data_IF_875073386625
#
_entry.id   IF_875073386625
#
_cell.length_a   1.000
_cell.length_b   1.000
_cell.length_c   1.000
_cell.angle_alpha   90.00
_cell.angle_beta   90.00
_cell.angle_gamma   90.00
#
_symmetry.space_group_name_H-M   'P 1'
#
loop_
_entity.id
_entity.type
_entity.pdbx_description
1 polymer ?
#
# COMPACT_ATOMS: atom_id res chain seq x y z
N UNK A 1 11.09 -19.52 -17.11
CA UNK A 1 12.02 -18.77 -16.47
C UNK A 1 11.98 -18.66 -15.21
N UNK A 2 12.58 -18.87 -13.97
CA UNK A 2 13.25 -18.83 -13.29
C UNK A 2 12.78 -17.61 -12.15
N UNK A 3 11.80 -17.25 -11.45
CA UNK A 3 11.32 -16.15 -10.86
C UNK A 3 12.30 -15.06 -10.58
N UNK A 4 13.36 -15.84 -9.39
CA UNK A 4 14.63 -14.42 -9.91
C UNK A 4 15.21 -14.04 -10.59
N UNK A 5 15.25 -14.80 -11.96
CA UNK A 5 16.16 -14.21 -13.35
C UNK A 5 15.02 -13.29 -13.35
N UNK A 6 13.47 -13.39 -13.54
CA UNK A 6 12.41 -11.96 -13.86
C UNK A 6 12.41 -11.02 -13.19
N UNK A 7 12.80 -11.10 -11.78
CA UNK A 7 13.38 -10.17 -10.90
C UNK A 7 14.50 -9.07 -11.57
N UNK A 8 15.07 -10.06 -11.62
CA UNK A 8 16.67 -9.25 -12.24
C UNK A 8 16.21 -8.60 -13.86
N UNK A 9 15.82 -9.07 -14.49
CA UNK A 9 15.59 -8.78 -15.94
C UNK A 9 14.43 -7.07 -15.66
N UNK A 10 13.53 -7.55 -14.46
CA UNK A 10 12.73 -6.15 -14.70
C UNK A 10 13.62 -5.14 -14.04
N UNK A 11 14.06 -6.05 -12.83
CA UNK A 11 14.98 -4.75 -11.98
C UNK A 11 15.80 -3.87 -12.79
N UNK A 12 16.71 -4.50 -14.08
CA UNK A 12 17.61 -4.28 -15.01
C UNK A 12 17.12 -2.73 -15.90
N UNK A 13 15.88 -3.42 -16.12
CA UNK A 13 14.74 -2.14 -17.15
C UNK A 13 14.42 -1.11 -15.65
N UNK A 14 13.96 -1.33 -14.69
CA UNK A 14 13.80 -0.31 -14.20
C UNK A 14 14.93 0.57 -13.49
N UNK A 15 16.01 0.20 -13.70
CA UNK A 15 17.19 1.16 -13.81
C UNK A 15 17.50 1.81 -14.83
N UNK A 16 17.63 1.79 -16.04
CA UNK A 16 18.13 1.78 -17.18
C UNK A 16 17.18 2.88 -18.07
N UNK A 17 15.36 3.23 -16.87
CA UNK A 17 14.55 3.68 -17.86
C UNK A 17 14.04 4.49 -16.78
N UNK A 18 13.06 5.65 -17.43
CA UNK A 18 11.61 6.61 -16.72
C UNK A 18 10.76 5.70 -16.41
N UNK A 19 10.49 5.21 -14.58
CA UNK A 19 9.85 4.34 -14.50
C UNK A 19 8.38 4.68 -14.09
N UNK A 20 7.25 4.15 -14.43
CA UNK A 20 5.97 4.54 -13.95
C UNK A 20 5.40 3.55 -13.31
N UNK A 21 4.75 3.65 -11.88
CA UNK A 21 4.15 2.42 -11.33
C UNK A 21 2.82 2.75 -11.39
N UNK A 22 1.70 2.40 -12.60
CA UNK A 22 0.43 2.41 -12.59
C UNK A 22 -0.68 1.58 -11.92
N UNK A 23 -1.29 1.84 -11.12
CA UNK A 23 -2.22 1.44 -10.54
C UNK A 23 -3.68 1.65 -10.16
N UNK A 24 -4.42 1.26 -9.32
CA UNK A 24 -5.83 1.62 -9.33
C UNK A 24 -6.26 1.29 -7.47
N UNK A 25 -6.50 1.80 -6.82
CA UNK A 25 -7.02 1.52 -5.09
C UNK A 25 -6.29 0.65 -4.39
N UNK A 26 -6.40 -0.69 -3.53
CA UNK A 26 -5.64 -1.03 -2.83
C UNK A 26 -3.95 -1.55 -3.91
N UNK A 27 -3.92 -1.67 -5.57
CA UNK A 27 -3.00 -1.75 -6.23
C UNK A 27 -1.97 -0.66 -5.85
N UNK A 28 -2.65 0.59 -6.19
CA UNK A 28 -2.51 1.78 -5.97
C UNK A 28 -1.06 2.29 -4.62
N UNK A 29 -2.32 1.70 -3.15
CA UNK A 29 -1.91 1.82 -2.46
C UNK A 29 -0.57 1.12 -2.03
N UNK A 30 -0.64 -0.33 -2.06
CA UNK A 30 0.79 -1.23 -2.22
C UNK A 30 2.20 -0.30 -3.00
N UNK A 31 1.58 0.17 -3.48
CA UNK A 31 2.97 0.82 -4.86
C UNK A 31 3.41 2.31 -4.02
N UNK A 32 2.63 3.04 -3.04
CA UNK A 32 2.82 3.70 -2.54
C UNK A 32 3.32 3.40 -0.90
N UNK A 33 3.23 2.50 -0.05
CA UNK A 33 3.75 1.39 0.56
C UNK A 33 5.50 1.31 0.16
N UNK A 34 5.13 0.51 -1.05
CA UNK A 34 6.76 0.76 -1.57
C UNK A 34 7.77 1.49 -1.69
N UNK A 35 6.95 2.75 -2.21
CA UNK A 35 7.50 4.00 -2.89
C UNK A 35 9.17 4.00 -1.94
N UNK A 36 9.24 4.55 -0.52
CA UNK A 36 9.91 4.89 0.32
C UNK A 36 11.21 3.89 0.06
N UNK A 37 10.86 1.99 -0.25
CA UNK A 37 11.97 1.46 -0.18
C UNK A 37 13.00 1.52 -1.83
N UNK A 38 12.05 2.11 -2.74
CA UNK A 38 12.58 2.30 -4.06
C UNK A 38 13.43 3.58 -3.99
N UNK A 39 13.02 4.85 -3.21
CA UNK A 39 13.46 5.71 -2.96
C UNK A 39 14.97 5.54 -2.42
N UNK A 40 14.85 4.61 -1.38
CA UNK A 40 16.25 4.21 -0.49
C UNK A 40 17.09 3.56 -1.36
N UNK A 41 16.59 3.29 -2.13
CA UNK A 41 17.49 2.04 -3.22
C UNK A 41 17.75 3.28 -5.05
N UNK A 42 17.78 4.39 -4.74
CA UNK A 42 18.19 5.59 -5.47
C UNK A 42 17.27 5.45 -7.06
N UNK A 43 15.94 4.77 -6.76
CA UNK A 43 14.77 4.54 -7.90
C UNK A 43 13.47 5.88 -7.28
N UNK A 44 13.50 6.94 -8.12
CA UNK A 44 12.50 7.67 -8.37
C UNK A 44 11.53 7.36 -8.66
N UNK A 45 10.26 6.71 -8.34
CA UNK A 45 8.87 6.55 -9.13
C UNK A 45 8.10 7.01 -9.36
N UNK A 46 7.50 7.50 -10.49
CA UNK A 46 5.97 8.02 -10.88
C UNK A 46 5.16 7.01 -10.23
N UNK A 47 4.54 7.01 -9.58
CA UNK A 47 3.66 6.52 -8.95
C UNK A 47 1.73 7.28 -9.25
N UNK A 48 1.19 6.63 -10.43
CA UNK A 48 -0.22 7.65 -10.83
C UNK A 48 -1.03 6.28 -10.72
N UNK A 49 -2.27 6.90 -10.45
CA UNK A 49 -3.68 6.71 -10.64
C UNK A 49 -3.59 5.98 -11.81
N UNK A 50 -4.69 4.72 -12.76
CA UNK A 50 -4.22 4.24 -14.02
C UNK A 50 -4.80 5.41 -14.85
N UNK A 51 -6.05 6.24 -14.00
CA UNK A 51 -7.56 6.71 -14.64
C UNK A 51 -6.73 8.20 -14.95
N UNK A 52 -5.93 8.88 -14.29
CA UNK A 52 -5.03 9.91 -14.59
C UNK A 52 -3.73 9.62 -15.27
N UNK A 53 -3.39 8.56 -15.86
CA UNK A 53 -1.81 8.53 -16.41
C UNK A 53 -2.08 9.16 -17.69
N UNK A 54 -3.26 9.40 -18.95
CA UNK A 54 -3.07 9.83 -20.20
C UNK A 54 -2.60 11.42 -20.07
N UNK A 55 -2.87 11.76 -18.87
CA UNK A 55 -1.51 13.43 -18.73
C UNK A 55 -0.22 13.33 -19.43
N UNK A 56 0.29 11.69 -18.99
CA UNK A 56 1.92 11.59 -18.86
C UNK A 56 1.60 11.23 -20.25
N UNK A 57 1.05 10.89 -21.56
CA UNK A 57 1.17 10.85 -22.60
C UNK A 57 2.46 11.21 -23.47
N UNK A 58 2.42 12.43 -23.31
CA UNK A 58 3.33 13.26 -23.78
C UNK A 58 5.23 12.97 -23.46
N UNK A 59 5.47 12.65 -21.74
CA UNK A 59 6.42 12.29 -21.54
C UNK A 59 6.60 10.67 -22.14
N UNK A 60 6.14 10.01 -22.26
CA UNK A 60 6.57 8.41 -22.01
C UNK A 60 7.43 8.57 -23.63
N UNK A 61 8.59 7.58 -23.91
CA UNK A 61 9.02 6.89 -24.75
C UNK A 61 10.03 5.53 -24.51
N UNK A 62 10.23 5.20 -25.52
CA UNK A 62 11.26 3.75 -25.54
C UNK A 62 12.12 3.80 -24.43
N UNK A 63 12.69 4.81 -23.72
CA UNK A 63 13.68 5.21 -22.14
C UNK A 63 12.30 5.11 -21.26
N UNK A 64 11.50 4.83 -21.14
CA UNK A 64 10.16 4.89 -19.77
C UNK A 64 9.84 3.28 -20.17
N UNK A 65 9.89 2.95 -18.84
CA UNK A 65 9.38 1.88 -18.14
C UNK A 65 7.93 1.71 -17.21
N UNK A 66 6.74 1.08 -17.47
CA UNK A 66 5.69 0.94 -17.24
C UNK A 66 5.47 -0.16 -15.99
N UNK A 67 5.61 0.03 -14.72
CA UNK A 67 5.06 -1.38 -14.08
C UNK A 67 3.66 -1.07 -13.89
N UNK A 68 3.29 -1.84 -14.42
CA UNK A 68 1.47 -2.22 -14.42
C UNK A 68 0.99 -3.04 -13.18
N UNK A 69 0.11 -2.77 -12.25
CA UNK A 69 -0.57 -3.41 -10.89
C UNK A 69 -1.44 -3.68 -11.15
N UNK A 70 -2.36 -4.73 -11.29
CA UNK A 70 -3.62 -5.36 -10.93
C UNK A 70 -3.81 -6.65 -10.46
N UNK A 71 -4.38 -6.98 -9.36
CA UNK A 71 -5.15 -8.25 -9.36
C UNK A 71 -6.15 -9.29 -10.23
N UNK A 72 -6.94 -8.45 -10.85
CA UNK A 72 -7.74 -9.48 -12.09
C UNK A 72 -6.40 -8.98 -13.10
N UNK A 73 -5.83 -8.10 -13.35
CA UNK A 73 -5.44 -7.88 -15.01
C UNK A 73 -6.43 -7.60 -16.13
N UNK A 74 -7.63 -6.85 -15.73
CA UNK A 74 -8.90 -6.52 -16.13
C UNK A 74 -9.78 -5.67 -15.94
N UNK A 75 -8.88 -4.83 -15.27
CA UNK A 75 -8.78 -3.19 -15.15
C UNK A 75 -9.16 -2.34 -15.98
N UNK A 76 -10.09 -1.47 -16.62
CA UNK A 76 -9.85 -1.00 -17.90
C UNK A 76 -9.38 0.27 -17.96
N UNK A 77 -8.98 1.03 -16.66
CA UNK A 77 -8.16 2.18 -17.18
C UNK A 77 -6.69 1.64 -17.23
N UNK A 78 -6.54 0.46 -16.74
CA UNK A 78 -5.01 0.29 -16.71
C UNK A 78 -4.92 -0.44 -17.43
N UNK A 79 -5.22 -1.04 -18.45
CA UNK A 79 -5.49 -1.52 -19.74
C UNK A 79 -5.16 -0.25 -21.00
N UNK A 80 -5.86 0.36 -20.75
CA UNK A 80 -5.79 1.74 -21.22
C UNK A 80 -4.73 2.62 -21.25
N UNK A 81 -4.67 2.99 -20.06
CA UNK A 81 -2.61 3.63 -19.48
C UNK A 81 -1.51 2.61 -20.38
N UNK A 82 -2.37 1.28 -20.09
CA UNK A 82 -0.40 -0.01 -21.02
C UNK A 82 -0.77 0.58 -22.10
N UNK A 83 -1.93 0.50 -23.36
CA UNK A 83 -2.16 0.73 -24.33
C UNK A 83 -1.55 2.00 -25.07
N UNK A 84 -1.39 2.68 -24.19
CA UNK A 84 -0.68 4.39 -24.47
C UNK A 84 0.65 4.30 -24.54
N UNK A 85 0.88 3.85 -23.07
CA UNK A 85 2.06 3.38 -23.26
C UNK A 85 3.26 2.63 -23.91
N UNK A 86 1.91 1.33 -24.73
CA UNK A 86 2.93 0.71 -25.91
C UNK A 86 2.84 1.52 -27.15
N UNK A 87 1.88 1.99 -27.45
CA UNK A 87 2.38 3.61 -28.62
C UNK A 87 3.17 4.19 -28.70
N UNK A 88 3.79 4.38 -27.46
CA UNK A 88 4.52 5.27 -27.29
C UNK A 88 6.19 4.71 -27.34
N UNK A 89 6.11 3.17 -27.30
CA UNK A 89 7.71 2.78 -27.53
C UNK A 89 7.59 2.33 -26.05
N UNK A 90 7.06 2.48 -24.88
CA UNK A 90 7.04 2.46 -23.79
C UNK A 90 7.42 0.23 -23.11
N UNK A 91 8.26 0.06 -22.58
CA UNK A 91 8.43 -1.37 -21.81
C UNK A 91 6.97 -1.38 -20.87
N UNK A 92 6.48 -2.76 -21.41
CA UNK A 92 5.48 -2.94 -20.00
C UNK A 92 5.76 -3.87 -19.03
N UNK A 93 5.94 -3.75 -17.79
CA UNK A 93 5.99 -5.13 -16.51
C UNK A 93 4.69 -4.93 -16.19
N UNK A 94 4.18 -6.66 -15.49
CA UNK A 94 2.82 -6.50 -14.85
C UNK A 94 2.89 -7.12 -13.91
N UNK A 95 2.53 -6.57 -12.60
CA UNK A 95 2.45 -7.58 -11.69
C UNK A 95 0.83 -7.91 -11.31
N UNK A 96 0.26 -9.29 -11.25
CA UNK A 96 -1.30 -9.27 -11.91
C UNK A 96 -1.36 -11.02 -11.59
N UNK A 97 -2.24 -11.49 -10.91
CA UNK A 97 -2.99 -12.55 -10.29
C UNK A 97 -3.41 -13.72 -11.32
N UNK A 98 -3.98 -13.28 -12.16
CA UNK A 98 -5.17 -13.56 -13.39
C UNK A 98 -3.93 -14.45 -14.08
N UNK A 99 -3.16 -15.50 -14.49
CA UNK A 99 -2.93 -15.50 -15.86
C UNK A 99 -3.64 -15.63 -16.92
N UNK A 100 -3.27 -15.00 -18.06
CA UNK A 100 -3.92 -14.88 -19.58
C UNK A 100 -5.09 -13.37 -19.23
N UNK A 101 -5.17 -12.75 -18.17
CA UNK A 101 -5.58 -11.32 -18.02
C UNK A 101 -5.15 -10.43 -19.36
N UNK A 102 -6.12 -9.94 -20.18
CA UNK A 102 -5.84 -8.66 -20.83
C UNK A 102 -4.56 -7.62 -20.71
N UNK A 103 -4.46 -7.33 -19.61
CA UNK A 103 -3.15 -6.81 -18.89
C UNK A 103 -1.53 -7.82 -19.11
N UNK A 104 -2.25 -9.18 -18.67
CA UNK A 104 -0.82 -10.21 -18.78
C UNK A 104 -0.31 -10.29 -20.11
N UNK A 105 -1.38 -10.23 -21.45
CA UNK A 105 -1.22 -10.52 -22.80
C UNK A 105 -0.59 -9.14 -23.14
N UNK A 106 -0.95 -8.20 -22.69
CA UNK A 106 -0.56 -6.92 -23.07
C UNK A 106 1.01 -6.65 -22.72
N UNK A 107 1.39 -6.88 -21.67
CA UNK A 107 2.83 -6.48 -21.20
C UNK A 107 3.66 -7.69 -21.49
N UNK A 108 4.91 -6.98 -21.32
CA UNK A 108 6.15 -7.83 -22.22
C UNK A 108 6.77 -8.70 -21.18
N UNK A 109 6.49 -8.77 -19.57
CA UNK A 109 7.12 -9.32 -18.97
C UNK A 109 5.81 -9.00 -17.78
N UNK A 110 5.50 -10.72 -17.06
CA UNK A 110 4.19 -10.85 -16.27
C UNK A 110 5.12 -11.79 -14.58
N UNK A 111 4.79 -11.02 -13.84
CA UNK A 111 5.13 -11.11 -12.25
C UNK A 111 3.89 -11.65 -11.88
N UNK A 112 3.34 -13.16 -11.58
CA UNK A 112 2.05 -13.57 -11.03
C UNK A 112 2.31 -13.72 -9.79
N UNK A 113 1.18 -13.35 -8.95
CA UNK A 113 1.07 -13.37 -7.84
C UNK A 113 0.74 -14.46 -7.23
N UNK A 114 0.14 -15.38 -7.69
CA UNK A 114 -0.40 -16.97 -7.38
C UNK A 114 -0.48 -16.86 -5.85
N UNK A 115 -1.63 -16.08 -5.30
CA UNK A 115 -2.36 -15.83 -4.47
C UNK A 115 -3.84 -16.58 -4.45
N UNK A 116 -4.24 -16.98 -5.34
CA UNK A 116 -5.52 -17.42 -5.36
C UNK A 116 -6.32 -16.61 -5.52
N UNK A 117 -7.94 -17.05 -5.83
CA UNK A 117 -8.84 -15.93 -6.12
C UNK A 117 -8.80 -15.39 -4.94
N UNK A 118 -9.14 -13.71 -4.66
CA UNK A 118 -10.02 -13.17 -3.43
C UNK A 118 -11.14 -13.93 -3.63
N UNK A 119 -11.92 -13.91 -2.38
CA UNK A 119 -13.41 -14.49 -2.46
C UNK A 119 -14.08 -13.45 -2.41
N UNK A 120 -13.80 -12.11 -1.68
CA UNK A 120 -14.51 -11.16 -1.01
C UNK A 120 -13.94 -10.00 -1.76
N UNK A 121 -15.03 -8.68 -1.63
CA UNK A 121 -14.55 -7.48 -2.56
C UNK A 121 -13.38 -7.06 -2.07
N UNK A 122 -12.60 -7.24 -0.93
CA UNK A 122 -11.72 -6.75 -0.29
C UNK A 122 -10.31 -7.58 -1.08
N UNK A 123 -9.34 -6.35 -1.32
CA UNK A 123 -8.09 -7.11 -1.49
C UNK A 123 -7.26 -7.45 -0.54
N UNK A 124 -7.32 -8.39 -0.14
CA UNK A 124 -6.11 -8.70 0.80
C UNK A 124 -4.85 -9.02 1.24
N UNK A 125 -4.99 -10.61 0.19
CA UNK A 125 -3.76 -11.25 0.12
C UNK A 125 -2.90 -10.84 -1.14
N UNK A 126 -3.53 -10.31 -2.15
CA UNK A 126 -3.36 -9.46 -3.45
C UNK A 126 -2.42 -8.39 -3.05
N UNK A 127 -3.06 -7.76 -2.18
CA UNK A 127 -2.44 -6.39 -1.82
C UNK A 127 -0.76 -6.90 -0.98
N UNK A 128 -1.23 -7.67 0.12
CA UNK A 128 0.43 -8.29 0.74
C UNK A 128 1.37 -8.70 0.01
N UNK A 129 0.76 -9.64 -1.15
CA UNK A 129 1.88 -9.84 -1.89
C UNK A 129 2.42 -8.89 -3.12
N UNK A 130 1.40 -7.74 -3.59
CA UNK A 130 2.02 -6.56 -4.59
C UNK A 130 3.19 -6.42 -3.83
N UNK A 131 2.79 -5.89 -2.20
CA UNK A 131 3.94 -4.98 -1.17
C UNK A 131 5.16 -6.28 -1.25
N UNK A 132 5.12 -7.52 -0.84
CA UNK A 132 6.56 -8.08 -1.03
C UNK A 132 6.96 -8.05 -2.15
N UNK A 133 5.98 -8.09 -3.41
CA UNK A 133 6.66 -8.23 -4.60
C UNK A 133 7.53 -6.77 -5.10
N UNK A 134 6.89 -5.81 -4.98
CA UNK A 134 7.24 -4.36 -4.78
C UNK A 134 8.78 -4.22 -4.41
N UNK A 135 8.70 -4.64 -2.65
CA UNK A 135 9.76 -5.15 -1.75
C UNK A 135 11.13 -5.52 -2.51
N UNK A 136 10.37 -6.87 -3.56
CA UNK A 136 11.69 -7.71 -3.69
C UNK A 136 12.57 -6.80 -4.59
N UNK A 137 11.37 -6.04 -6.03
CA UNK A 137 12.05 -5.36 -7.07
C UNK A 137 12.85 -4.19 -6.47
N UNK A 138 12.50 -3.21 -5.39
CA UNK A 138 12.81 -2.23 -4.57
C UNK A 138 14.47 -2.76 -4.38
N UNK A 139 14.81 -3.91 -3.35
CA UNK A 139 15.83 -4.49 -2.91
C UNK A 139 16.88 -5.07 -4.17
N UNK A 140 16.05 -5.94 -5.10
CA UNK A 140 17.35 -5.79 -5.96
C UNK A 140 17.97 -5.11 -7.09
N UNK A 141 17.67 -3.77 -6.84
CA UNK A 141 18.01 -2.24 -7.40
C UNK A 141 19.61 -2.24 -6.51
N UNK A 142 19.94 -2.85 -5.79
CA UNK A 142 20.99 -2.44 -5.35
C UNK A 142 21.77 -4.50 -4.88
N UNK A 143 21.03 -5.18 -5.34
CA UNK A 143 21.89 -6.20 -5.18
C UNK A 143 21.52 -7.09 -4.13
N UNK A 144 20.21 -6.73 -3.10
CA UNK A 144 20.46 -7.67 -1.94
C UNK A 144 19.49 -7.81 -1.87
N UNK A 145 18.56 -8.60 -3.09
CA UNK A 145 17.55 -9.32 -2.75
C UNK A 145 17.11 -10.54 -1.18
N UNK A 146 18.25 -10.88 -0.79
CA UNK A 146 18.24 -12.21 0.34
C UNK A 146 17.72 -11.46 1.56
N UNK A 147 18.57 -9.97 1.79
CA UNK A 147 17.74 -9.46 2.53
C UNK A 147 16.34 -9.25 2.57
N UNK A 148 15.77 -8.94 1.53
CA UNK A 148 14.53 -8.53 1.68
C UNK A 148 13.46 -9.70 1.61
N UNK A 149 14.09 -10.65 1.30
CA UNK A 149 13.61 -12.18 1.75
C UNK A 149 13.63 -12.52 2.64
N UNK A 150 14.20 -12.51 3.79
CA UNK A 150 14.73 -12.65 4.80
C UNK A 150 13.59 -11.81 6.18
N UNK A 151 13.26 -10.62 5.94
CA UNK A 151 12.49 -9.53 6.18
C UNK A 151 11.27 -10.27 5.71
N UNK A 152 10.90 -10.41 4.27
CA UNK A 152 9.52 -10.73 3.83
C UNK A 152 8.82 -12.21 4.60
N UNK A 153 9.69 -13.18 5.02
CA UNK A 153 9.96 -14.68 5.50
C UNK A 153 9.31 -14.29 7.40
N UNK A 154 9.62 -13.03 8.03
CA UNK A 154 9.53 -12.90 9.36
C UNK A 154 8.55 -11.95 9.21
N UNK A 155 7.70 -10.93 8.54
CA UNK A 155 6.66 -10.98 8.33
C UNK A 155 5.67 -11.75 8.14
N UNK A 156 5.91 -12.79 7.27
CA UNK A 156 4.83 -14.36 7.16
C UNK A 156 4.67 -14.74 8.47
N UNK A 157 5.86 -14.91 9.57
CA UNK A 157 5.80 -14.95 11.02
C UNK A 157 4.79 -14.49 11.86
N UNK A 158 5.14 -12.96 11.14
CA UNK A 158 4.18 -11.99 11.94
C UNK A 158 2.83 -12.01 11.59
N UNK A 159 2.21 -12.00 10.48
CA UNK A 159 0.97 -11.87 10.08
C UNK A 159 0.31 -13.31 10.63
N UNK A 160 1.14 -14.59 10.79
CA UNK A 160 0.59 -15.61 11.77
C UNK A 160 0.08 -15.59 12.75
N UNK A 161 1.03 -14.89 13.56
CA UNK A 161 0.21 -14.53 14.86
C UNK A 161 -0.61 -13.12 14.64
N UNK A 162 -0.45 -12.15 13.72
CA UNK A 162 -1.73 -10.94 14.05
C UNK A 162 -3.31 -11.94 13.54
N UNK A 163 -3.45 -12.86 12.76
CA UNK A 163 -4.51 -13.93 12.15
C UNK A 163 -4.97 -15.05 13.64
N UNK A 164 -3.98 -14.72 14.57
CA UNK A 164 -3.98 -15.88 16.01
C UNK A 164 -5.60 -15.31 16.39
N UNK A 165 -6.59 -16.63 17.05
CA UNK A 165 -7.71 -16.40 17.70
C UNK A 165 -7.64 -15.10 19.13
N UNK A 166 -6.02 -15.23 19.30
CA UNK A 166 -6.35 -13.95 20.26
C UNK A 166 -6.10 -12.58 20.02
N UNK A 167 -5.51 -12.78 18.50
CA UNK A 167 -5.46 -11.22 17.93
C UNK A 167 -7.04 -10.80 17.54
N UNK A 168 -7.83 -11.59 17.05
CA UNK A 168 -8.83 -11.85 16.19
C UNK A 168 -9.83 -11.58 17.33
N UNK A 169 -9.57 -11.86 18.83
CA UNK A 169 -10.55 -11.47 20.26
C UNK A 169 -10.65 -9.98 20.36
N UNK A 170 -9.33 -9.23 20.51
CA UNK A 170 -9.12 -8.28 20.59
C UNK A 170 -9.56 -7.41 19.86
N UNK A 171 -9.24 -7.42 18.18
CA UNK A 171 -9.57 -6.77 17.25
C UNK A 171 -11.36 -7.05 17.31
N UNK A 172 -11.88 -8.02 17.77
CA UNK A 172 -13.67 -8.15 17.88
C UNK A 172 -13.92 -7.03 18.95
N UNK A 173 -13.55 -6.73 20.41
CA UNK A 173 -13.47 -6.05 21.10
C UNK A 173 -13.52 -4.40 20.36
N UNK A 174 -12.34 -4.01 19.93
CA UNK A 174 -12.48 -2.88 19.01
C UNK A 174 -13.85 -2.82 18.28
N UNK A 175 -13.82 -3.36 17.51
CA UNK A 175 -14.85 -3.82 16.54
C UNK A 175 -16.40 -3.22 16.93
N UNK A 176 -16.95 -3.62 18.31
CA UNK A 176 -18.22 -3.49 18.78
C UNK A 176 -17.65 -1.86 19.61
N UNK A 177 -16.35 -1.28 19.77
CA UNK A 177 -16.64 0.12 20.50
C UNK A 177 -17.13 0.96 19.12
N UNK A 178 -16.46 0.69 17.89
CA UNK A 178 -16.75 1.41 16.77
C UNK A 178 -17.64 1.03 15.60
N UNK A 179 -19.01 0.39 16.07
CA UNK A 179 -19.81 -0.13 15.65
C UNK A 179 -20.98 0.79 14.83
N UNK A 180 -21.03 2.09 15.74
CA UNK A 180 -22.43 3.01 16.02
C UNK A 180 -21.18 4.50 15.67
N UNK A 181 -19.85 4.14 14.95
CA UNK A 181 -19.20 5.50 14.35
C UNK A 181 -19.82 5.65 13.17
N UNK A 182 -20.13 6.99 12.75
CA UNK A 182 -20.14 7.09 11.64
C UNK A 182 -19.15 7.56 10.79
N UNK A 183 -18.19 8.35 10.90
CA UNK A 183 -16.41 8.69 10.55
C UNK A 183 -15.52 7.77 11.72
N UNK A 184 -14.84 7.06 10.80
CA UNK A 184 -13.11 6.49 10.92
C UNK A 184 -12.26 7.50 10.52
N UNK A 185 -10.92 8.50 11.12
CA UNK A 185 -9.90 8.66 10.49
C UNK A 185 -8.72 7.88 10.58
N UNK A 186 -8.17 7.19 9.61
CA UNK A 186 -6.74 7.09 10.04
C UNK A 186 -5.84 7.52 9.87
N UNK A 187 -4.05 7.90 10.58
CA UNK A 187 -3.23 8.72 10.06
C UNK A 187 -1.96 7.99 9.80
N UNK A 188 -1.03 8.37 9.14
CA UNK A 188 0.55 8.08 9.29
C UNK A 188 1.13 8.63 8.49
N UNK A 189 2.35 8.83 8.79
CA UNK A 189 3.68 9.16 7.98
C UNK A 189 4.29 8.32 7.16
N UNK A 190 5.28 8.85 5.60
CA UNK A 190 6.18 7.68 4.93
C UNK A 190 5.31 7.21 4.46
N UNK A 191 5.45 5.54 4.42
CA UNK A 191 4.96 4.37 4.12
C UNK A 191 3.79 4.28 5.19
N UNK A 192 3.77 4.44 6.35
CA UNK A 192 2.36 4.22 7.00
C UNK A 192 0.91 5.04 6.84
N UNK A 193 1.30 6.05 5.86
CA UNK A 193 0.17 7.37 5.46
C UNK A 193 -0.41 6.34 3.88
N UNK A 194 0.05 5.27 3.24
CA UNK A 194 0.22 3.87 2.26
C UNK A 194 -0.95 3.46 3.32
N UNK A 195 -0.36 2.55 4.78
CA UNK A 195 -1.41 2.29 5.44
C UNK A 195 -2.70 2.40 6.13
N UNK A 196 -2.27 3.99 5.92
CA UNK A 196 -3.77 4.51 6.56
C UNK A 196 -4.72 4.43 5.44
N UNK A 197 -4.15 5.05 4.35
CA UNK A 197 -5.29 5.16 2.94
C UNK A 197 -5.76 3.40 2.93
N UNK A 198 -5.21 2.17 3.07
CA UNK A 198 -5.45 1.03 2.35
C UNK A 198 -6.27 0.66 3.74
N UNK A 199 -6.41 1.09 4.83
CA UNK A 199 -7.31 0.39 5.98
C UNK A 199 -8.65 1.57 5.77
N UNK A 200 -8.05 2.98 5.63
CA UNK A 200 -9.50 2.80 5.34
C UNK A 200 -10.17 3.06 3.94
N UNK A 201 -9.55 2.48 3.30
CA UNK A 201 -10.05 1.29 1.83
C UNK A 201 -11.00 0.83 2.40
N UNK A 202 -10.32 -0.36 3.48
CA UNK A 202 -10.86 -1.70 3.86
C UNK A 202 -11.85 -1.60 4.51
N UNK A 203 -11.87 -0.24 5.51
CA UNK A 203 -13.01 -0.15 6.47
C UNK A 203 -14.32 0.27 5.54
N UNK A 204 -14.15 0.77 4.79
CA UNK A 204 -15.93 1.59 3.60
C UNK A 204 -15.65 0.37 3.07
N UNK A 205 -15.11 -0.73 2.50
CA UNK A 205 -15.43 -1.81 1.33
C UNK A 205 -16.00 -2.87 2.47
N UNK A 206 -15.84 -2.80 3.95
CA UNK A 206 -16.69 -3.77 4.32
C UNK A 206 -17.60 -3.41 5.94
N UNK A 207 -17.29 -2.35 5.95
CA UNK A 207 -18.47 -1.82 6.91
C UNK A 207 -19.32 -0.61 6.90
N UNK A 208 -19.10 -0.25 5.22
CA UNK A 208 -19.76 1.00 4.92
C UNK A 208 -19.96 2.20 5.86
N UNK A 209 -18.91 2.43 6.91
CA UNK A 209 -18.18 3.63 7.68
C UNK A 209 -17.71 4.13 6.99
N UNK A 210 -17.63 5.97 7.07
CA UNK A 210 -17.13 6.82 6.24
C UNK A 210 -15.82 6.60 6.55
N UNK A 211 -14.53 6.25 6.00
CA UNK A 211 -13.33 6.47 6.81
C UNK A 211 -12.30 7.04 5.87
N UNK A 212 -10.98 8.03 6.10
CA UNK A 212 -10.62 8.60 5.37
C UNK A 212 -8.97 9.11 6.19
N UNK A 213 -8.46 8.43 5.22
CA UNK A 213 -6.84 8.29 5.77
C UNK A 213 -6.06 9.49 5.20
N UNK A 214 -4.82 9.86 6.47
CA UNK A 214 -4.61 11.20 5.73
C UNK A 214 -2.69 10.76 6.26
N UNK A 215 -2.23 11.72 5.54
CA UNK A 215 -0.77 12.18 6.21
C UNK A 215 -0.75 12.47 7.47
N UNK A 216 -0.03 12.22 8.60
CA UNK A 216 -0.18 13.09 9.61
C UNK A 216 0.22 14.55 10.02
N UNK A 217 1.18 15.05 9.56
CA UNK A 217 1.08 16.03 9.14
C UNK A 217 -0.02 17.03 8.63
N UNK A 218 -0.70 16.50 7.50
CA UNK A 218 -1.78 17.33 6.96
C UNK A 218 -2.91 16.90 7.43
N UNK A 219 -3.55 16.21 8.72
CA UNK A 219 -4.76 16.45 9.20
C UNK A 219 -5.16 17.86 9.79
N UNK A 220 -3.92 18.35 10.48
CA UNK A 220 -4.29 19.56 11.12
C UNK A 220 -4.08 21.20 10.29
N UNK A 221 -4.18 20.71 8.93
CA UNK A 221 -4.64 21.73 7.62
C UNK A 221 -6.11 21.70 6.97
N UNK A 222 -6.76 21.76 7.84
CA UNK A 222 -8.67 21.25 7.39
C UNK A 222 -8.95 19.94 8.40
N UNK A 223 -9.01 18.80 7.71
CA UNK A 223 -9.79 17.98 8.02
C UNK A 223 -9.81 18.26 9.52
N UNK A 224 -9.27 18.32 10.44
CA UNK A 224 -9.21 18.30 12.11
C UNK A 224 -9.89 19.19 12.69
N UNK A 225 -10.91 19.68 11.74
CA UNK A 225 -11.89 20.64 11.99
C UNK A 225 -13.22 19.82 12.01
N UNK A 226 -13.15 18.65 11.62
CA UNK A 226 -13.97 17.18 11.48
C UNK A 226 -14.02 16.30 12.93
N UNK A 227 -12.55 16.81 13.82
CA UNK A 227 -13.32 15.55 14.68
C UNK A 227 -13.66 16.35 16.16
N UNK A 228 -14.38 15.71 16.72
CA UNK A 228 -15.53 15.56 17.67
C UNK A 228 -15.47 14.97 19.21
N UNK A 229 -15.82 14.98 20.11
CA UNK A 229 -15.46 14.16 21.05
C UNK A 229 -15.89 12.48 20.92
N UNK A 230 -14.88 11.88 21.10
CA UNK A 230 -14.82 10.52 21.11
C UNK A 230 -14.55 10.44 19.44
N UNK A 231 -14.75 10.67 18.33
CA UNK A 231 -14.25 10.55 16.97
C UNK A 231 -12.88 9.39 16.70
N UNK A 232 -13.14 8.11 16.25
CA UNK A 232 -12.00 7.18 16.35
C UNK A 232 -11.26 8.19 15.10
N UNK A 233 -9.91 8.28 16.22
CA UNK A 233 -8.63 8.29 15.13
C UNK A 233 -7.72 6.83 15.05
N UNK A 234 -7.49 6.09 13.64
CA UNK A 234 -5.96 5.04 13.77
C UNK A 234 -5.13 5.61 13.40
N UNK A 235 -4.08 5.43 14.52
CA UNK A 235 -2.79 5.74 14.09
C UNK A 235 -1.70 4.52 14.10
N UNK A 236 -1.17 5.08 12.90
CA UNK A 236 -0.36 4.19 12.76
C UNK A 236 1.39 4.45 12.63
N UNK A 237 1.67 3.85 13.31
CA UNK A 237 2.92 4.34 14.30
C UNK A 237 4.50 3.14 13.84
N UNK A 238 4.91 3.42 12.97
CA UNK A 238 6.53 2.56 12.52
C UNK A 238 7.30 3.29 13.62
N UNK A 239 8.84 2.49 13.99
CA UNK A 239 9.58 2.90 14.87
C UNK A 239 10.16 4.37 14.04
N UNK A 240 10.21 4.42 12.90
CA UNK A 240 11.16 5.76 12.08
C UNK A 240 10.79 6.98 12.47
N UNK A 241 9.33 6.88 12.41
CA UNK A 241 8.84 8.82 12.42
C UNK A 241 7.83 8.47 13.97
N UNK A 242 7.91 8.28 14.88
CA UNK A 242 7.72 7.91 16.15
C UNK A 242 6.68 9.08 16.79
N UNK A 243 7.82 10.40 17.22
CA UNK A 243 7.32 11.11 17.59
C UNK A 243 6.65 12.13 16.77
N UNK A 244 6.97 12.59 15.47
CA UNK A 244 6.22 13.52 14.93
C UNK A 244 4.35 12.56 14.59
N UNK A 245 4.13 11.38 14.45
CA UNK A 245 2.86 10.95 14.43
C UNK A 245 2.52 11.35 15.77
N UNK A 246 3.16 11.31 16.61
CA UNK A 246 2.40 10.58 17.94
C UNK A 246 1.95 11.84 18.11
N UNK A 247 2.45 13.13 18.37
CA UNK A 247 2.71 14.86 18.33
C UNK A 247 1.38 14.88 17.59
N UNK A 248 0.99 14.24 16.29
CA UNK A 248 -0.29 14.64 15.67
C UNK A 248 -1.65 14.00 15.88
N UNK A 249 -1.24 12.73 16.73
CA UNK A 249 -2.29 11.76 17.36
C UNK A 249 -2.89 12.29 18.52
N UNK A 250 -1.49 13.41 19.91
CA UNK A 250 -1.97 14.40 20.77
C UNK A 250 -2.64 15.24 19.94
N UNK A 251 -2.41 15.81 19.52
CA UNK A 251 -2.68 16.81 18.72
C UNK A 251 -4.70 16.92 18.55
N UNK A 252 -4.73 15.68 17.70
CA UNK A 252 -5.94 15.31 17.62
C UNK A 252 -6.90 15.17 18.65
N UNK A 253 -6.11 14.31 19.43
CA UNK A 253 -6.74 13.87 21.44
C UNK A 253 -7.66 15.14 21.63
N UNK A 254 -6.26 16.30 21.73
CA UNK A 254 -6.75 17.36 22.66
C UNK A 254 -7.73 17.74 21.95
N UNK A 255 -8.84 17.64 20.79
CA UNK A 255 -9.78 17.90 20.80
C UNK A 255 -11.18 16.62 20.64
N UNK A 256 -10.66 16.01 21.41
CA UNK A 256 -11.67 14.91 22.08
C UNK A 256 -11.42 13.65 20.69
N UNK A 257 -10.63 13.01 20.32
CA UNK A 257 -11.00 12.13 19.53
C UNK A 257 -10.40 10.95 20.34
N UNK A 258 -11.04 9.51 19.98
CA UNK A 258 -10.62 8.27 20.32
C UNK A 258 -9.03 7.53 19.73
N UNK A 259 -7.99 7.42 20.17
CA UNK A 259 -6.71 7.07 19.27
C UNK A 259 -6.74 5.72 19.51
N UNK A 260 -6.35 5.46 18.52
CA UNK A 260 -6.24 3.87 18.20
C UNK A 260 -5.03 3.54 17.34
N UNK A 261 -3.81 3.14 18.96
CA UNK A 261 -2.17 2.94 18.13
C UNK A 261 -2.37 1.43 17.94
N UNK A 262 -2.13 1.60 16.88
CA UNK A 262 -1.18 0.18 16.35
C UNK A 262 0.78 0.26 15.97
N UNK A 263 0.92 -0.19 16.96
CA UNK A 263 2.49 -0.12 17.27
C UNK A 263 3.02 -1.08 17.92
N UNK A 264 4.33 -0.97 17.64
CA UNK A 264 5.57 -1.86 18.32
C UNK A 264 5.00 -1.37 20.44
N UNK A 265 4.84 -0.30 20.49
CA UNK A 265 5.00 -0.17 21.88
C UNK A 265 3.97 1.06 22.33
N UNK A 266 3.51 0.24 23.44
CA UNK A 266 2.49 1.43 23.85
C UNK A 266 2.85 2.77 24.44
N UNK A 267 2.05 3.71 23.90
CA UNK A 267 1.92 5.24 24.17
C UNK A 267 1.04 5.54 24.93
N UNK A 268 0.87 6.94 25.41
CA UNK A 268 -0.09 7.29 26.74
C UNK A 268 -0.88 7.90 25.88
N UNK A 269 -0.57 8.28 24.70
CA UNK A 269 -1.85 9.11 23.64
C UNK A 269 -2.62 8.09 23.45
N UNK A 270 -2.64 6.75 23.23
CA UNK A 270 -3.57 6.02 22.97
C UNK A 270 -4.59 5.39 23.72
N UNK A 271 -5.83 5.50 23.67
CA UNK A 271 -7.46 5.07 23.80
C UNK A 271 -7.64 3.63 24.33
N UNK A 272 -6.52 2.92 22.80
CA UNK A 272 -6.79 1.74 22.58
C UNK A 272 -5.54 1.20 21.99
N UNK A 273 -4.78 0.25 22.22
CA UNK A 273 -4.05 0.21 21.29
C UNK A 273 -3.58 -1.63 21.19
N UNK A 274 -3.46 -1.51 19.86
CA UNK A 274 -2.95 -2.73 19.00
C UNK A 274 -1.73 -3.07 19.02
N UNK A 275 -0.95 -3.61 19.38
CA UNK A 275 0.02 -4.10 19.29
C UNK A 275 0.66 -5.23 17.94
N UNK A 276 1.57 -4.33 17.31
CA UNK A 276 2.42 -4.77 16.05
C UNK A 276 3.80 -5.08 16.45
N UNK A 277 4.30 -6.30 15.35
CA UNK A 277 5.85 -6.38 15.62
C UNK A 277 6.18 -5.42 14.82
N UNK A 278 7.54 -4.58 14.83
CA UNK A 278 8.03 -3.48 14.49
C UNK A 278 9.28 -4.68 13.34
#
# INVERSE_FOLDING_TARGET
>A
MGFTILIEKITNELKASEVYIVACGSSYNAAKAAEGEFLKNGLIPRIIHAHEFEQYEKFLSEDSTILAISQSGETLDLINAAKIAKSRGAKINAIVNVKGSSLARLSDKNIFMNVGPEICVLSTKSYTAQVAILMLLASSLIKKPNESKQEIEEIVRHIYYLTSESARKHTKELSQILRYSNHIFTIGRGRDYATAMEAALKIKEVSYIHAEGFAGGEIKHGPIAMIEHGTPCIVFVSNKNNQDILSNAQELKSRGAFIIGISEKKDEVFDYWIKVLG
#
